data_IF_442669163576
#
_entry.id   IF_442669163576
#
_cell.length_a   1.000
_cell.length_b   1.000
_cell.length_c   1.000
_cell.angle_alpha   90.00
_cell.angle_beta   90.00
_cell.angle_gamma   90.00
#
_symmetry.space_group_name_H-M   'P 1'
#
loop_
_entity.id
_entity.type
_entity.pdbx_description
1 polymer ?
#
# COMPACT_ATOMS: atom_id res chain seq x y z
N UNK A 1 25.74 -35.58 -3.28
CA UNK A 1 24.56 -34.80 -4.21
C UNK A 1 23.05 -34.98 -4.42
N UNK A 2 22.64 -35.48 -3.08
CA UNK A 2 21.10 -35.62 -3.18
C UNK A 2 20.47 -35.18 -1.71
N UNK A 3 21.06 -34.13 -1.19
CA UNK A 3 20.84 -32.84 -0.16
C UNK A 3 19.99 -31.99 -0.65
N UNK A 4 19.78 -31.68 -2.15
CA UNK A 4 19.06 -30.91 -2.24
C UNK A 4 17.94 -31.32 -3.01
N UNK A 5 16.99 -32.55 -3.15
CA UNK A 5 16.38 -33.27 -3.80
C UNK A 5 15.03 -32.79 -3.12
N UNK A 6 15.02 -33.43 -1.68
CA UNK A 6 13.84 -32.69 -0.71
C UNK A 6 13.47 -30.93 -0.38
N UNK A 7 14.07 -29.98 -0.73
CA UNK A 7 13.97 -28.71 -1.13
C UNK A 7 13.13 -28.20 -2.14
N UNK A 8 13.44 -28.58 -3.49
CA UNK A 8 13.17 -28.79 -4.47
C UNK A 8 11.71 -28.44 -4.67
N UNK A 9 11.44 -29.72 -4.12
CA UNK A 9 9.89 -30.62 -4.25
C UNK A 9 8.57 -29.54 -3.80
N UNK A 10 8.46 -29.07 -2.61
CA UNK A 10 7.51 -28.05 -2.26
C UNK A 10 7.66 -26.55 -3.07
N UNK A 11 8.74 -26.56 -3.54
CA UNK A 11 9.07 -25.18 -4.32
C UNK A 11 8.28 -25.52 -5.62
N UNK A 12 8.56 -26.38 -6.70
CA UNK A 12 7.73 -27.19 -7.99
C UNK A 12 6.28 -27.01 -7.63
N UNK A 13 5.80 -27.81 -6.47
CA UNK A 13 4.60 -27.90 -6.39
C UNK A 13 3.37 -26.55 -6.05
N UNK A 14 4.72 -26.05 -5.46
CA UNK A 14 4.01 -24.64 -5.26
C UNK A 14 3.96 -23.44 -6.53
N UNK A 15 5.00 -23.77 -7.75
CA UNK A 15 5.03 -23.24 -8.95
C UNK A 15 4.06 -23.61 -9.86
N UNK A 16 3.53 -25.48 -10.10
CA UNK A 16 2.34 -26.33 -10.59
C UNK A 16 1.27 -25.43 -10.21
N UNK A 17 1.07 -25.16 -8.52
CA UNK A 17 -0.28 -24.75 -8.12
C UNK A 17 -0.48 -23.51 -8.38
N UNK A 18 0.37 -22.50 -8.70
CA UNK A 18 0.57 -20.90 -9.52
C UNK A 18 -0.19 -21.02 -10.59
N UNK A 19 0.84 -21.87 -11.71
CA UNK A 19 -0.05 -21.90 -12.87
C UNK A 19 -0.97 -22.35 -12.82
N UNK A 20 -1.20 -23.17 -12.46
CA UNK A 20 -2.85 -23.59 -11.97
C UNK A 20 -3.77 -22.77 -11.69
N UNK A 21 -3.68 -21.89 -10.60
CA UNK A 21 -4.76 -20.86 -10.48
C UNK A 21 -4.52 -19.69 -11.47
N UNK A 22 -3.45 -19.79 -11.60
CA UNK A 22 -3.46 -18.23 -13.45
C UNK A 22 -4.37 -18.68 -14.21
N UNK A 23 -4.28 -20.00 -14.77
CA UNK A 23 -4.60 -20.42 -16.14
C UNK A 23 -6.14 -20.51 -15.79
N UNK A 24 -6.53 -21.39 -14.54
CA UNK A 24 -8.44 -22.07 -14.61
C UNK A 24 -8.99 -21.11 -13.86
N UNK A 25 -8.30 -19.96 -13.23
CA UNK A 25 -9.19 -18.60 -12.50
C UNK A 25 -10.39 -18.19 -13.59
N UNK A 26 -11.22 -17.64 -13.07
CA UNK A 26 -12.29 -17.15 -14.07
C UNK A 26 -12.11 -15.53 -13.83
N UNK A 27 -11.04 -15.07 -13.11
CA UNK A 27 -10.61 -13.76 -13.24
C UNK A 27 -9.46 -13.31 -14.30
N UNK A 28 -9.07 -14.39 -15.02
CA UNK A 28 -8.31 -14.68 -15.94
C UNK A 28 -8.31 -13.20 -17.37
N UNK A 29 -9.52 -12.42 -17.50
CA UNK A 29 -9.93 -11.86 -18.37
C UNK A 29 -9.58 -10.17 -17.30
N UNK A 30 -9.81 -10.24 -16.75
CA UNK A 30 -9.23 -8.84 -15.99
C UNK A 30 -8.12 -8.62 -15.62
N UNK A 31 -7.42 -10.41 -15.43
CA UNK A 31 -6.01 -10.16 -15.24
C UNK A 31 -5.30 -9.72 -16.49
N UNK A 32 -5.57 -10.34 -17.20
CA UNK A 32 -4.62 -9.93 -19.16
C UNK A 32 -5.42 -8.23 -19.50
N UNK A 33 -6.38 -8.21 -19.24
CA UNK A 33 -6.74 -6.65 -18.98
C UNK A 33 -6.02 -5.44 -18.00
N UNK A 34 -5.85 -5.79 -17.02
CA UNK A 34 -5.32 -5.21 -16.27
C UNK A 34 -3.40 -4.97 -16.69
N UNK A 35 -2.89 -6.27 -16.87
CA UNK A 35 -1.55 -6.70 -17.20
C UNK A 35 -1.60 -5.12 -18.68
N UNK A 36 -2.62 -5.45 -20.11
CA UNK A 36 -2.70 -4.46 -20.89
C UNK A 36 -2.38 -2.81 -20.71
N UNK A 37 -3.75 -2.82 -20.08
CA UNK A 37 -3.57 -1.68 -19.18
C UNK A 37 -1.94 -0.67 -18.46
N UNK A 38 -1.45 -1.86 -17.46
CA UNK A 38 -0.11 -1.42 -17.09
C UNK A 38 0.78 -1.20 -18.25
N UNK A 39 1.17 -2.12 -19.42
CA UNK A 39 2.12 -1.77 -19.93
C UNK A 39 1.90 -0.55 -20.92
N UNK A 40 0.43 -0.03 -21.42
CA UNK A 40 -0.14 0.61 -22.29
C UNK A 40 0.60 2.02 -21.48
N UNK A 41 -0.39 1.99 -20.29
CA UNK A 41 -0.23 3.24 -18.94
C UNK A 41 1.03 3.04 -17.70
N UNK A 42 2.50 2.89 -18.64
CA UNK A 42 3.40 2.96 -17.51
C UNK A 42 3.35 3.75 -15.92
N UNK A 43 2.63 4.30 -16.02
CA UNK A 43 2.55 5.18 -15.01
C UNK A 43 1.89 4.71 -13.43
N UNK A 44 1.02 3.83 -13.96
CA UNK A 44 0.22 2.39 -13.23
C UNK A 44 1.32 2.06 -12.29
N UNK A 45 2.53 1.37 -12.58
CA UNK A 45 3.28 0.75 -11.57
C UNK A 45 4.91 1.64 -11.26
N UNK A 46 5.01 2.63 -12.24
CA UNK A 46 5.87 3.30 -11.84
C UNK A 46 6.14 4.83 -10.71
N UNK A 47 4.74 4.77 -10.69
CA UNK A 47 3.94 5.85 -9.42
C UNK A 47 4.61 5.13 -7.97
N UNK A 48 3.78 3.46 -7.89
CA UNK A 48 4.18 2.87 -7.23
C UNK A 48 5.64 2.42 -7.03
N UNK A 49 6.45 2.34 -8.05
CA UNK A 49 7.98 1.66 -7.86
C UNK A 49 8.49 3.13 -7.40
N UNK A 50 8.57 4.47 -7.72
CA UNK A 50 9.03 5.82 -7.18
C UNK A 50 8.68 6.08 -5.90
N UNK A 51 7.17 5.60 -5.15
CA UNK A 51 7.33 6.13 -3.93
C UNK A 51 8.25 4.93 -2.97
N UNK A 52 8.18 3.42 -3.29
CA UNK A 52 8.33 2.11 -2.61
C UNK A 52 10.15 2.49 -2.92
N UNK A 53 10.51 2.95 -4.37
CA UNK A 53 12.17 3.28 -4.13
C UNK A 53 12.87 4.38 -3.34
N UNK A 54 12.09 5.57 -3.02
CA UNK A 54 12.49 6.71 -2.56
C UNK A 54 12.40 5.89 -0.61
N UNK A 55 11.40 4.96 -0.39
CA UNK A 55 10.84 5.21 0.89
C UNK A 55 12.26 3.49 1.20
N UNK A 56 12.63 3.07 0.37
CA UNK A 56 13.87 2.16 0.18
C UNK A 56 14.90 2.44 0.42
N UNK A 57 15.67 3.23 -0.23
CA UNK A 57 16.64 4.29 -0.44
C UNK A 57 16.83 5.04 0.86
N UNK A 58 15.73 5.63 1.50
CA UNK A 58 15.61 6.32 2.74
C UNK A 58 16.01 5.70 3.72
N UNK A 59 15.14 4.17 4.08
CA UNK A 59 15.04 3.14 5.68
C UNK A 59 16.91 2.80 5.27
N UNK A 60 17.84 2.78 3.70
CA UNK A 60 19.00 2.21 3.78
C UNK A 60 19.43 3.07 4.18
N UNK A 61 19.56 4.69 3.71
CA UNK A 61 20.67 5.24 4.30
C UNK A 61 20.88 5.70 5.86
N UNK A 62 19.12 6.02 6.28
CA UNK A 62 19.05 6.06 7.63
C UNK A 62 19.48 5.42 8.64
N UNK A 63 19.16 4.24 8.28
CA UNK A 63 19.26 2.21 9.68
C UNK A 63 20.62 2.07 8.98
N UNK A 64 21.17 1.82 7.85
CA UNK A 64 22.35 1.62 7.75
C UNK A 64 23.48 1.70 8.33
N UNK A 65 24.15 1.65 9.53
CA UNK A 65 25.46 2.19 10.03
C UNK A 65 26.21 1.87 8.36
N UNK A 66 27.06 2.57 8.16
CA UNK A 66 28.44 2.19 7.60
C UNK A 66 29.53 2.76 8.73
N UNK A 67 29.85 1.25 8.96
CA UNK A 67 31.02 1.41 9.88
C UNK A 67 32.57 1.41 9.62
N UNK A 68 32.55 0.58 8.45
CA UNK A 68 33.72 0.17 7.32
C UNK A 68 33.48 -0.31 5.90
N UNK A 69 35.09 0.14 5.11
CA UNK A 69 34.89 -0.28 3.84
C UNK A 69 34.26 -1.63 3.51
N UNK A 70 34.63 -2.95 4.60
CA UNK A 70 34.12 -4.21 3.79
C UNK A 70 32.44 -4.12 3.63
N UNK A 71 31.79 -3.17 4.20
CA UNK A 71 30.41 -2.97 4.06
C UNK A 71 30.14 -2.98 2.28
N UNK A 72 31.07 -2.09 1.56
CA UNK A 72 30.97 -1.86 0.15
C UNK A 72 31.79 -3.07 -0.90
N UNK A 73 32.41 -4.67 -0.46
CA UNK A 73 32.79 -5.22 -1.01
C UNK A 73 31.90 -6.03 -2.07
N UNK A 74 32.46 -5.61 -3.26
CA UNK A 74 31.24 -7.21 -4.14
C UNK A 74 31.38 -8.18 -3.90
N UNK A 75 32.98 -8.86 -3.18
CA UNK A 75 32.12 -10.32 -2.45
C UNK A 75 31.38 -10.45 -2.12
N UNK A 76 30.89 -9.64 -1.64
CA UNK A 76 29.42 -9.98 -0.76
C UNK A 76 28.34 -11.01 -1.86
N UNK A 77 28.59 -10.70 -3.18
CA UNK A 77 27.32 -11.64 -3.92
C UNK A 77 28.36 -12.94 -4.43
N UNK A 78 29.60 -12.68 -4.48
CA UNK A 78 30.75 -14.17 -4.69
C UNK A 78 30.34 -15.31 -4.32
N UNK A 79 30.32 -15.59 -2.37
CA UNK A 79 30.15 -16.60 -2.00
C UNK A 79 28.47 -16.98 -1.18
N UNK A 80 27.66 -17.09 -2.54
CA UNK A 80 26.51 -17.34 -2.20
C UNK A 80 26.41 -19.20 -1.78
N UNK A 81 27.14 -19.88 -1.53
CA UNK A 81 27.45 -21.54 -0.85
C UNK A 81 27.80 -20.62 0.62
N UNK A 82 27.78 -19.43 1.38
CA UNK A 82 27.89 -18.94 2.43
C UNK A 82 27.17 -18.39 3.30
N UNK A 83 26.18 -18.61 2.70
CA UNK A 83 24.99 -17.64 3.08
C UNK A 83 24.37 -18.42 3.84
N UNK A 84 23.60 -17.92 5.28
CA UNK A 84 22.93 -18.57 6.04
C UNK A 84 21.16 -19.02 5.78
N UNK A 85 20.92 -19.57 4.28
CA UNK A 85 19.68 -20.10 4.60
C UNK A 85 18.45 -20.14 5.40
N UNK A 86 17.49 -19.97 5.61
CA UNK A 86 16.75 -19.54 7.00
C UNK A 86 15.31 -21.24 6.59
N UNK A 87 15.00 -21.93 7.32
CA UNK A 87 13.87 -22.82 7.19
C UNK A 87 12.91 -21.78 7.00
N UNK A 88 11.75 -22.63 5.47
CA UNK A 88 10.72 -22.55 5.41
C UNK A 88 9.62 -22.24 6.51
N UNK A 89 9.64 -23.09 7.38
CA UNK A 89 9.23 -22.79 8.49
C UNK A 89 9.37 -21.43 9.53
N UNK A 90 10.37 -20.74 9.87
CA UNK A 90 10.81 -19.61 10.40
C UNK A 90 10.32 -18.15 9.59
N UNK A 91 10.61 -18.31 8.19
CA UNK A 91 9.87 -17.36 7.36
C UNK A 91 8.49 -17.16 6.49
N UNK A 92 7.23 -18.49 6.46
CA UNK A 92 6.09 -18.92 6.49
C UNK A 92 5.56 -17.70 7.15
N UNK A 93 5.30 -17.71 8.33
CA UNK A 93 4.21 -16.90 9.30
C UNK A 93 4.61 -15.47 8.67
N UNK A 94 5.45 -15.00 9.15
CA UNK A 94 5.88 -13.25 8.46
C UNK A 94 5.83 -13.04 7.09
N UNK A 95 6.05 -13.91 6.98
CA UNK A 95 5.76 -13.77 5.10
C UNK A 95 4.10 -13.41 4.87
N UNK A 96 3.48 -14.26 5.60
CA UNK A 96 1.73 -14.79 4.89
C UNK A 96 1.14 -12.72 5.48
N UNK A 97 1.38 -12.01 7.06
CA UNK A 97 0.97 -11.76 7.31
C UNK A 97 1.19 -10.44 6.33
N UNK A 98 2.62 -9.90 5.88
CA UNK A 98 3.25 -9.51 4.91
C UNK A 98 2.24 -8.92 3.49
N UNK A 99 2.17 -10.39 3.02
CA UNK A 99 0.98 -10.78 2.15
C UNK A 99 -0.02 -10.12 2.07
N UNK A 100 -0.98 -10.43 3.21
CA UNK A 100 -2.26 -10.22 3.50
C UNK A 100 -2.81 -8.57 3.54
N UNK A 101 -1.41 -7.73 4.30
CA UNK A 101 -1.24 -6.68 3.72
C UNK A 101 -1.22 -5.77 3.05
N UNK A 102 -0.25 -6.20 2.28
CA UNK A 102 0.00 -6.10 0.44
C UNK A 102 -1.35 -6.08 -0.11
N UNK A 103 -2.47 -7.04 -0.04
CA UNK A 103 -3.48 -7.53 -0.49
C UNK A 103 -4.57 -6.48 0.14
N UNK A 104 -4.60 -6.10 1.11
CA UNK A 104 -4.93 -5.69 1.78
C UNK A 104 -5.31 -3.75 1.47
N UNK A 105 -3.77 -3.57 0.99
CA UNK A 105 -3.24 -2.72 0.53
C UNK A 105 -3.65 -1.94 -1.00
N UNK A 106 -4.01 -3.10 -1.95
CA UNK A 106 -4.69 -2.90 -3.15
C UNK A 106 -6.31 -2.12 -3.13
N UNK A 107 -6.67 -2.39 -1.89
CA UNK A 107 -8.78 -1.92 -1.94
C UNK A 107 -8.17 -0.33 -1.01
N UNK A 108 -7.29 -0.05 -0.64
CA UNK A 108 -7.06 1.07 0.12
C UNK A 108 -6.42 2.04 0.00
N UNK A 109 -5.20 1.51 0.51
CA UNK A 109 -3.80 2.48 0.52
C UNK A 109 -2.59 1.78 0.10
N UNK A 110 -2.36 1.40 -1.09
CA UNK A 110 -1.03 0.48 -1.82
C UNK A 110 0.26 1.20 -1.22
N UNK A 111 0.21 2.28 -1.66
CA UNK A 111 1.55 3.06 -1.65
C UNK A 111 2.21 3.75 -0.53
N UNK A 112 3.28 3.21 0.09
CA UNK A 112 4.18 4.21 0.83
C UNK A 112 4.03 5.40 0.75
N UNK A 113 4.08 6.46 1.20
CA UNK A 113 4.39 7.65 0.81
C UNK A 113 5.08 8.11 1.03
N UNK A 114 5.56 7.94 2.56
CA UNK A 114 7.11 8.07 2.97
C UNK A 114 8.10 8.10 2.34
N UNK A 115 9.09 8.79 1.78
CA UNK A 115 9.32 10.37 2.65
C UNK A 115 9.02 10.96 1.63
N UNK A 116 8.23 10.77 0.66
CA UNK A 116 7.88 11.90 -0.47
C UNK A 116 6.62 12.53 -0.59
N UNK A 117 6.28 12.38 0.61
CA UNK A 117 5.28 12.76 1.41
C UNK A 117 5.56 14.09 1.61
N UNK A 118 6.75 14.59 1.81
CA UNK A 118 7.61 15.73 2.15
C UNK A 118 7.40 16.56 1.14
N UNK A 119 7.35 16.41 -0.23
CA UNK A 119 7.24 16.67 -1.39
C UNK A 119 5.75 17.37 -1.47
N UNK A 120 4.77 16.31 -1.68
CA UNK A 120 3.46 16.32 -1.33
C UNK A 120 2.86 17.35 -0.73
N UNK A 121 3.60 17.55 0.62
CA UNK A 121 3.45 18.79 1.88
C UNK A 121 3.72 19.98 1.71
N UNK A 122 4.64 20.01 0.56
CA UNK A 122 5.43 21.36 -0.12
C UNK A 122 4.26 21.64 -1.21
N UNK A 123 4.25 21.00 -1.88
CA UNK A 123 3.23 21.10 -2.89
C UNK A 123 1.73 21.69 -2.47
N UNK A 124 1.22 21.12 -1.22
CA UNK A 124 0.01 21.73 -0.83
C UNK A 124 -0.12 22.89 -0.25
N UNK A 125 1.15 22.95 0.73
CA UNK A 125 1.50 24.37 1.35
C UNK A 125 1.22 25.08 0.54
N UNK A 126 2.34 25.55 -0.60
CA UNK A 126 2.48 26.25 -1.44
C UNK A 126 1.77 26.61 -2.54
N UNK A 127 0.65 26.06 -2.22
CA UNK A 127 -1.16 25.47 -3.24
C UNK A 127 -0.46 25.48 -4.78
N UNK A 128 0.26 24.77 -5.04
CA UNK A 128 1.21 24.38 -6.49
C UNK A 128 -0.76 24.02 -7.33
N UNK A 129 -0.54 24.25 -8.45
CA UNK A 129 -2.36 24.20 -9.81
C UNK A 129 -3.39 24.34 -8.56
N UNK A 130 -3.13 24.90 -7.39
CA UNK A 130 -4.80 25.31 -6.64
C UNK A 130 -5.17 24.36 -6.19
N UNK A 131 -4.40 23.15 -5.67
CA UNK A 131 -4.74 21.57 -4.63
C UNK A 131 -5.15 22.35 -3.58
N UNK A 132 -4.46 23.25 -2.75
CA UNK A 132 -4.77 23.62 -2.27
C UNK A 132 -6.74 24.19 -1.25
N UNK A 133 -6.28 25.00 -2.61
CA UNK A 133 -7.69 25.97 -2.71
C UNK A 133 -9.24 25.54 -3.09
N UNK A 134 -8.66 23.72 -3.58
CA UNK A 134 -9.32 22.98 -4.44
C UNK A 134 -10.08 21.54 -2.79
N UNK A 135 -8.27 21.62 -2.41
CA UNK A 135 -9.03 20.85 -1.26
C UNK A 135 -9.90 21.52 0.44
N UNK A 136 -9.50 22.52 -0.24
CA UNK A 136 -10.56 23.39 1.34
C UNK A 136 -11.99 24.16 1.05
N UNK A 137 -12.37 24.22 -0.70
CA UNK A 137 -13.25 23.99 -1.51
C UNK A 137 -14.18 22.68 -0.90
N UNK A 138 -13.40 21.74 -1.43
CA UNK A 138 -14.05 20.46 -1.57
C UNK A 138 -14.38 19.75 0.09
N UNK A 139 -13.39 19.99 1.24
CA UNK A 139 -14.06 20.00 2.17
C UNK A 139 -15.16 20.54 3.10
N UNK A 140 -14.87 22.03 2.53
CA UNK A 140 -16.37 22.70 3.28
C UNK A 140 -17.35 23.12 2.48
N UNK A 141 -17.46 22.61 1.13
CA UNK A 141 -18.76 21.90 0.24
C UNK A 141 -18.88 21.07 0.96
N UNK A 142 -18.53 19.50 1.32
CA UNK A 142 -18.94 18.19 1.68
C UNK A 142 -19.42 18.60 3.46
N UNK A 143 -18.77 19.12 4.47
CA UNK A 143 -18.77 18.85 5.53
C UNK A 143 -19.00 20.51 6.29
N UNK A 144 -19.16 21.06 5.49
CA UNK A 144 -19.71 22.59 6.18
C UNK A 144 -18.50 22.91 7.11
N UNK A 145 -18.86 23.52 8.06
CA UNK A 145 -17.98 23.99 9.19
C UNK A 145 -17.49 23.33 9.99
N UNK A 146 -17.03 21.95 10.05
CA UNK A 146 -16.49 20.62 10.18
C UNK A 146 -15.77 20.28 9.08
N UNK A 147 -15.62 20.67 8.48
CA UNK A 147 -14.70 21.42 7.11
C UNK A 147 -13.50 21.90 7.33
N UNK A 148 -13.43 22.87 8.32
CA UNK A 148 -11.84 23.48 9.03
C UNK A 148 -11.35 23.01 10.05
N UNK A 149 -11.85 21.97 10.68
CA UNK A 149 -11.54 20.85 11.51
C UNK A 149 -10.64 19.86 11.26
N UNK A 150 -11.22 19.30 10.13
CA UNK A 150 -10.44 18.09 9.11
C UNK A 150 -9.12 18.85 8.36
N UNK A 151 -9.97 20.29 7.92
CA UNK A 151 -8.10 20.42 6.75
C UNK A 151 -7.37 21.84 7.67
N UNK A 152 -7.43 21.70 9.39
CA UNK A 152 -6.85 21.93 10.11
C UNK A 152 -5.78 20.61 10.37
N UNK A 153 -6.28 19.85 10.61
CA UNK A 153 -5.90 17.97 10.89
C UNK A 153 -5.20 17.69 9.79
N UNK A 154 -5.40 17.81 8.73
CA UNK A 154 -4.61 17.66 7.54
C UNK A 154 -3.61 18.68 7.53
N UNK A 155 -3.76 20.01 7.37
CA UNK A 155 -2.24 21.12 7.63
C UNK A 155 -1.25 20.57 8.85
N UNK A 156 -1.35 20.18 10.41
CA UNK A 156 -0.92 19.79 11.12
C UNK A 156 -0.05 19.04 11.08
N UNK A 157 -0.67 17.43 9.85
CA UNK A 157 -0.33 16.66 9.44
C UNK A 157 0.79 16.71 8.28
N UNK A 158 0.62 17.73 7.63
CA UNK A 158 1.11 17.68 6.82
C UNK A 158 2.58 18.32 7.44
N UNK A 159 2.41 19.54 8.26
CA UNK A 159 3.63 19.88 8.68
C UNK A 159 4.64 19.11 9.80
N UNK A 160 3.60 17.99 10.37
CA UNK A 160 4.31 17.11 11.02
C UNK A 160 5.11 15.95 9.95
N UNK A 161 4.80 15.60 8.35
CA UNK A 161 5.23 14.95 7.26
C UNK A 161 6.38 15.89 6.89
N UNK A 162 6.67 17.32 7.06
CA UNK A 162 7.84 18.00 6.76
C UNK A 162 8.74 17.96 7.98
N UNK A 163 8.23 17.83 9.04
CA UNK A 163 9.12 17.86 10.33
C UNK A 163 10.25 16.32 10.46
N UNK A 164 9.23 15.14 10.33
CA UNK A 164 9.55 13.50 10.09
C UNK A 164 11.14 13.50 10.03
N UNK A 165 11.24 13.55 8.84
CA UNK A 165 12.85 13.43 8.32
C UNK A 165 13.98 14.26 8.78
N UNK A 166 13.65 15.27 9.42
CA UNK A 166 14.58 16.27 10.21
C UNK A 166 14.63 15.84 11.15
N UNK A 167 13.31 14.78 11.84
CA UNK A 167 13.38 14.27 13.27
C UNK A 167 14.22 12.72 12.86
N UNK A 168 13.79 12.20 12.16
CA UNK A 168 14.89 10.78 11.71
C UNK A 168 16.23 10.91 11.57
N UNK A 169 16.40 11.89 10.71
CA UNK A 169 17.89 12.19 10.55
C UNK A 169 18.43 12.67 11.66
N UNK A 170 17.99 13.24 12.28
CA UNK A 170 18.68 14.26 13.99
C UNK A 170 18.50 13.20 15.23
N UNK A 171 17.98 12.00 15.01
CA UNK A 171 17.77 10.91 16.53
C UNK A 171 19.04 11.01 16.45
N UNK A 172 19.71 10.08 16.07
CA UNK A 172 21.07 9.37 15.83
C UNK A 172 22.08 10.82 16.64
N UNK A 173 22.40 12.02 16.21
CA UNK A 173 22.62 13.33 16.88
C UNK A 173 22.41 13.32 18.12
N UNK A 174 20.89 13.36 18.44
CA UNK A 174 20.12 13.84 20.14
C UNK A 174 20.42 13.19 21.03
N UNK A 175 21.02 11.41 20.53
CA UNK A 175 20.96 10.44 22.03
C UNK A 175 22.18 11.51 23.16
N UNK A 176 22.91 12.20 22.42
CA UNK A 176 23.85 12.73 23.74
C UNK A 176 22.80 14.07 24.59
N UNK A 177 22.05 14.44 23.92
CA UNK A 177 21.52 16.15 24.29
C UNK A 177 19.81 15.60 25.01
N UNK A 178 19.14 14.63 24.58
CA UNK A 178 17.60 14.14 25.21
C UNK A 178 18.48 12.74 25.49
N UNK A 179 16.93 12.49 27.04
CA UNK A 179 16.86 10.81 27.45
C UNK A 179 16.40 10.25 26.08
N UNK A 180 17.04 8.88 25.59
CA UNK A 180 16.38 8.13 24.58
C UNK A 180 15.32 8.19 24.55
N UNK A 181 14.14 7.95 25.78
CA UNK A 181 12.70 7.63 25.92
C UNK A 181 12.04 8.75 25.36
N UNK A 182 12.61 10.38 25.55
CA UNK A 182 11.93 11.59 24.88
C UNK A 182 12.18 11.57 23.36
N UNK A 183 13.01 10.95 22.90
CA UNK A 183 13.29 10.91 21.50
C UNK A 183 12.45 10.09 20.70
N UNK A 184 12.51 8.66 21.39
CA UNK A 184 11.37 7.74 21.25
C UNK A 184 9.52 8.12 21.13
N UNK A 185 9.09 9.09 22.50
CA UNK A 185 8.42 9.59 22.24
C UNK A 185 7.83 10.82 21.38
N UNK A 186 8.78 11.38 21.21
CA UNK A 186 8.93 12.74 19.92
C UNK A 186 8.64 11.98 18.82
N UNK A 187 9.33 11.15 18.29
CA UNK A 187 9.37 10.59 17.04
C UNK A 187 8.16 9.34 16.27
N UNK A 188 7.81 8.92 17.47
CA UNK A 188 6.54 8.40 17.42
C UNK A 188 5.33 9.41 17.18
N UNK A 189 5.18 10.12 18.33
CA UNK A 189 3.78 11.29 18.11
C UNK A 189 4.28 11.96 16.71
N UNK A 190 5.17 12.20 16.33
CA UNK A 190 5.25 13.17 15.06
C UNK A 190 5.22 11.70 14.07
N UNK A 191 5.12 10.80 13.99
CA UNK A 191 5.10 9.79 12.78
C UNK A 191 3.24 9.51 12.93
N UNK A 192 2.87 9.54 14.11
CA UNK A 192 1.58 9.30 13.81
C UNK A 192 0.97 10.16 13.33
N UNK A 193 1.48 11.58 13.83
CA UNK A 193 0.52 12.77 13.03
C UNK A 193 0.72 12.75 11.80
N UNK A 194 2.07 12.51 11.20
CA UNK A 194 2.32 12.69 9.81
C UNK A 194 2.02 11.57 8.98
N UNK A 195 1.58 10.18 9.46
CA UNK A 195 0.69 9.28 8.79
C UNK A 195 -0.68 9.47 8.50
N UNK A 196 -1.53 10.56 9.37
CA UNK A 196 -2.37 11.20 8.76
C UNK A 196 -2.78 11.23 7.49
N UNK A 197 -1.56 12.63 7.25
CA UNK A 197 -0.79 13.28 5.52
C UNK A 197 -0.67 12.16 4.83
N UNK A 198 0.32 11.19 4.96
CA UNK A 198 0.70 9.92 4.55
C UNK A 198 -0.46 9.50 3.77
N UNK A 199 -1.34 8.83 4.62
CA UNK A 199 -2.59 8.08 4.11
C UNK A 199 -3.42 8.99 3.13
N UNK A 200 -3.50 9.95 3.74
CA UNK A 200 -4.39 11.15 2.44
C UNK A 200 -3.85 10.93 1.58
N UNK A 201 -2.41 11.14 1.30
CA UNK A 201 -1.78 10.83 -0.17
C UNK A 201 -1.86 9.88 -0.73
N UNK A 202 -1.66 8.82 -0.04
CA UNK A 202 -1.58 7.26 -0.60
C UNK A 202 -3.14 6.99 -1.34
N UNK A 203 -4.20 7.06 -1.13
CA UNK A 203 -5.71 7.25 -1.03
C UNK A 203 -5.72 8.36 -2.22
N UNK A 204 -5.17 9.64 -1.95
CA UNK A 204 -5.00 10.20 -3.12
C UNK A 204 -4.41 9.89 -4.55
N UNK A 205 -3.82 9.25 -4.45
CA UNK A 205 -2.76 8.56 -5.57
C UNK A 205 -3.72 7.12 -5.99
N UNK A 206 -3.93 6.58 -5.29
CA UNK A 206 -4.88 5.18 -5.69
C UNK A 206 -6.06 5.55 -6.46
N UNK A 207 -6.44 6.42 -6.25
CA UNK A 207 -7.73 7.12 -6.38
C UNK A 207 -7.38 7.90 -7.81
N UNK A 208 -6.17 8.49 -8.16
CA UNK A 208 -5.88 8.92 -9.34
C UNK A 208 -5.61 7.59 -10.36
N UNK A 209 -4.75 7.11 -9.86
CA UNK A 209 -4.80 5.21 -10.69
C UNK A 209 -5.92 4.74 -11.40
N UNK A 210 -6.68 4.91 -10.16
CA UNK A 210 -8.09 4.17 -10.64
C UNK A 210 -8.85 4.89 -12.04
N UNK A 211 -8.43 6.33 -11.79
CA UNK A 211 -8.86 7.19 -13.08
C UNK A 211 -8.47 6.81 -13.92
N UNK A 212 -7.00 6.49 -13.61
CA UNK A 212 -5.72 6.76 -15.32
C UNK A 212 -6.73 5.08 -15.74
N UNK A 213 -6.86 3.95 -14.94
CA UNK A 213 -7.50 2.44 -15.44
C UNK A 213 -9.25 2.85 -16.06
N UNK A 214 -9.77 3.65 -15.52
CA UNK A 214 -10.74 3.83 -16.00
C UNK A 214 -11.07 4.75 -17.38
N UNK A 215 -10.19 5.68 -17.60
CA UNK A 215 -10.12 6.40 -18.69
C UNK A 215 -9.32 4.96 -20.00
N UNK A 216 -8.59 4.39 -19.52
CA UNK A 216 -8.28 3.38 -20.45
C UNK A 216 -9.33 2.54 -21.00
N UNK A 217 -10.29 1.73 -20.05
CA UNK A 217 -11.32 0.93 -19.94
C UNK A 217 -11.92 1.63 -21.00
N UNK A 218 -12.33 2.94 -20.98
CA UNK A 218 -13.25 3.85 -21.28
C UNK A 218 -12.57 4.70 -22.90
N UNK A 219 -11.69 4.29 -24.00
CA UNK A 219 -10.64 4.33 -24.34
C UNK A 219 -10.50 5.71 -24.64
N UNK A 220 -10.85 6.55 -23.59
CA UNK A 220 -10.64 8.01 -23.11
C UNK A 220 -9.43 8.72 -23.02
N UNK A 221 -8.64 9.90 -23.73
CA UNK A 221 -7.35 10.28 -23.57
C UNK A 221 -7.76 11.75 -23.11
N UNK A 222 -7.34 11.79 -21.97
CA UNK A 222 -6.94 12.80 -21.26
C UNK A 222 -5.68 13.09 -20.74
N UNK A 223 -5.78 15.07 -20.93
CA UNK A 223 -4.63 15.44 -20.21
C UNK A 223 -4.27 14.98 -18.68
N UNK A 224 -2.80 15.00 -18.68
CA UNK A 224 -2.38 14.76 -16.90
C UNK A 224 -3.23 15.61 -16.04
N UNK A 225 -3.31 16.89 -16.32
CA UNK A 225 -3.74 18.23 -15.43
C UNK A 225 -5.64 17.66 -15.35
N UNK A 226 -6.10 17.09 -16.24
CA UNK A 226 -7.36 17.30 -16.11
C UNK A 226 -7.76 15.57 -15.52
N UNK A 227 -7.00 14.89 -15.63
CA UNK A 227 -6.97 13.45 -14.40
C UNK A 227 -6.54 13.67 -13.45
N UNK A 228 -5.95 14.64 -12.88
CA UNK A 228 -5.76 15.19 -11.50
C UNK A 228 -6.88 15.75 -10.71
N UNK A 229 -7.13 16.69 -11.58
CA UNK A 229 -8.18 17.47 -11.08
C UNK A 229 -9.43 16.41 -10.85
N UNK A 230 -10.04 15.78 -11.84
CA UNK A 230 -10.90 14.56 -11.52
C UNK A 230 -10.74 13.82 -11.03
N UNK A 231 -9.49 13.03 -10.59
CA UNK A 231 -9.15 12.42 -9.35
C UNK A 231 -9.55 13.18 -7.98
N UNK A 232 -9.36 14.52 -7.56
CA UNK A 232 -9.32 15.32 -6.52
C UNK A 232 -11.08 15.19 -6.22
N UNK A 233 -11.68 15.49 -7.17
CA UNK A 233 -13.05 15.62 -6.95
C UNK A 233 -13.77 14.11 -6.53
N UNK A 234 -13.48 13.31 -7.25
CA UNK A 234 -13.91 12.14 -6.59
C UNK A 234 -13.67 11.71 -5.50
N UNK A 235 -12.04 12.28 -5.15
CA UNK A 235 -11.20 11.55 -3.47
C UNK A 235 -12.31 12.75 -2.95
N UNK A 236 -12.91 13.86 -2.92
CA UNK A 236 -13.80 14.06 -2.32
C UNK A 236 -14.90 12.92 -1.25
N UNK A 237 -14.90 12.41 -2.13
CA UNK A 237 -16.35 11.05 -2.18
C UNK A 237 -15.61 10.09 -0.88
N UNK A 238 -14.45 9.61 -1.29
CA UNK A 238 -13.27 8.86 -0.33
C UNK A 238 -13.35 9.22 1.20
N UNK A 239 -12.90 10.44 1.28
CA UNK A 239 -12.86 11.16 2.28
C UNK A 239 -13.32 10.48 3.91
N UNK A 240 -14.75 9.98 3.76
CA UNK A 240 -15.57 9.49 4.68
C UNK A 240 -14.62 7.96 5.21
N UNK A 241 -14.69 7.44 4.35
CA UNK A 241 -14.02 5.68 4.02
C UNK A 241 -13.45 5.83 4.54
N UNK A 242 -12.02 6.54 3.67
CA UNK A 242 -10.65 7.03 4.16
C UNK A 242 -10.76 7.27 6.08
N UNK A 243 -11.38 8.52 6.39
CA UNK A 243 -11.54 8.83 7.86
C UNK A 243 -12.01 7.94 8.32
N UNK A 244 -12.93 7.14 8.40
CA UNK A 244 -13.14 5.36 9.02
C UNK A 244 -11.61 4.29 9.18
N UNK A 245 -11.24 4.56 8.42
CA UNK A 245 -10.01 3.59 8.39
C UNK A 245 -9.01 4.01 8.65
N UNK A 246 -8.98 5.36 8.69
CA UNK A 246 -7.73 6.11 9.07
C UNK A 246 -8.05 6.08 10.97
N UNK A 247 -8.92 5.84 11.28
CA UNK A 247 -9.55 5.78 12.59
C UNK A 247 -9.55 4.50 13.17
N UNK A 248 -9.62 3.37 12.67
CA UNK A 248 -9.54 2.13 13.08
C UNK A 248 -8.04 2.08 13.12
N UNK A 249 -7.34 2.41 11.70
CA UNK A 249 -5.61 2.35 12.14
C UNK A 249 -5.18 2.80 13.39
N UNK A 250 -6.04 3.87 13.66
CA UNK A 250 -5.32 4.77 14.69
C UNK A 250 -5.54 4.07 15.62
N UNK A 251 -7.17 3.37 16.21
CA UNK A 251 -7.11 2.91 17.29
C UNK A 251 -6.59 1.64 17.88
N UNK A 252 -6.58 1.03 16.65
CA UNK A 252 -5.11 -0.57 16.89
C UNK A 252 -4.46 -0.71 16.50
N UNK A 253 -3.69 0.16 15.73
CA UNK A 253 -2.23 0.64 15.83
C UNK A 253 -1.15 1.53 16.77
N UNK A 254 -1.90 2.60 16.07
CA UNK A 254 -1.17 3.94 16.58
C UNK A 254 -1.25 3.88 17.91
N UNK A 255 -2.44 4.03 18.38
CA UNK A 255 -2.74 5.41 20.11
C UNK A 255 -2.18 4.08 21.04
N UNK A 256 -2.43 2.78 20.66
CA UNK A 256 -1.67 1.63 21.81
C UNK A 256 -0.20 1.39 21.32
N UNK A 257 0.54 1.96 20.52
CA UNK A 257 2.03 1.81 20.27
C UNK A 257 2.21 3.43 20.96
N UNK A 258 1.36 4.39 21.00
CA UNK A 258 1.43 5.82 21.19
C UNK A 258 1.31 5.24 23.07
N UNK A 259 0.99 4.96 23.74
CA UNK A 259 0.74 4.25 25.21
C UNK A 259 1.76 3.74 25.60
N UNK A 260 2.31 2.83 24.88
CA UNK A 260 3.66 2.09 24.91
C UNK A 260 4.68 3.11 25.46
N UNK A 261 4.73 4.14 24.29
CA UNK A 261 5.67 4.85 24.54
C UNK A 261 5.75 5.78 25.57
N UNK A 262 4.69 6.31 26.14
CA UNK A 262 4.28 7.18 26.77
C UNK A 262 3.67 6.83 28.57
N UNK A 263 3.44 5.76 28.53
CA UNK A 263 2.82 4.89 29.75
C UNK A 263 3.37 3.62 30.25
N UNK A 264 4.20 3.31 29.68
CA UNK A 264 4.92 1.64 29.70
C UNK A 264 4.02 0.41 29.50
N UNK A 265 3.00 0.46 28.85
CA UNK A 265 2.01 -0.31 28.50
C UNK A 265 2.48 -1.54 28.30
N UNK A 266 2.54 -3.03 29.13
CA UNK A 266 3.11 -4.03 28.59
C UNK A 266 2.65 -4.71 27.66
N UNK A 267 3.38 -5.56 26.59
CA UNK A 267 3.12 -6.51 26.26
C UNK A 267 1.87 -5.65 24.78
N UNK A 268 2.54 -4.70 24.95
CA UNK A 268 2.38 -3.73 23.22
C UNK A 268 2.62 -4.40 22.28
N UNK A 269 3.92 -4.60 21.99
CA UNK A 269 4.77 -5.19 20.84
C UNK A 269 4.17 -6.67 20.23
N UNK A 270 3.80 -7.17 21.15
CA UNK A 270 2.77 -8.85 20.96
C UNK A 270 1.44 -8.81 20.46
N UNK A 271 0.47 -7.97 20.69
CA UNK A 271 -0.42 -7.40 20.10
C UNK A 271 -0.48 -7.35 19.03
N UNK A 272 0.26 -6.40 18.62
CA UNK A 272 0.72 -5.64 17.25
C UNK A 272 0.25 -6.64 16.29
N UNK A 273 0.74 -7.71 15.90
CA UNK A 273 0.92 -8.86 15.05
C UNK A 273 -0.94 -8.97 14.64
N UNK A 274 -1.40 -8.98 15.36
CA UNK A 274 -2.82 -9.56 15.66
C UNK A 274 -3.53 -8.25 15.32
N UNK A 275 -3.53 -7.17 15.47
CA UNK A 275 -3.64 -6.10 15.11
C UNK A 275 -3.62 -5.94 13.52
N UNK A 276 -2.51 -5.95 13.09
CA UNK A 276 -1.99 -6.00 11.70
C UNK A 276 -3.03 -6.30 10.84
N UNK A 277 -3.69 -7.45 11.41
CA UNK A 277 -4.28 -9.24 10.71
C UNK A 277 -5.92 -8.59 11.19
N UNK A 278 -6.54 -7.87 12.13
CA UNK A 278 -7.72 -7.61 11.66
C UNK A 278 -7.97 -6.49 11.14
N UNK A 279 -6.72 -5.44 11.15
CA UNK A 279 -6.89 -4.51 10.33
C UNK A 279 -6.78 -4.37 8.58
N UNK A 280 -6.11 -5.30 8.67
CA UNK A 280 -5.92 -6.22 7.02
C UNK A 280 -7.24 -6.86 6.56
N UNK A 281 -7.96 -7.78 7.45
CA UNK A 281 -8.97 -8.56 7.36
C UNK A 281 -10.23 -7.19 7.53
N UNK A 282 -10.43 -6.10 7.97
CA UNK A 282 -11.42 -5.47 7.46
C UNK A 282 -10.82 -4.51 6.48
N UNK A 283 -10.62 -4.34 5.83
CA UNK A 283 -9.95 -3.78 4.48
C UNK A 283 -10.34 -4.55 3.94
N UNK A 284 -9.75 -5.91 3.46
CA UNK A 284 -10.24 -7.00 2.76
C UNK A 284 -12.41 -7.10 2.68
N UNK A 285 -12.40 -7.07 3.96
CA UNK A 285 -13.80 -7.19 4.30
C UNK A 285 -14.51 -6.47 3.42
N UNK A 286 -14.32 -5.01 3.16
CA UNK A 286 -14.73 -3.89 2.63
C UNK A 286 -13.89 -3.55 1.21
N UNK A 287 -13.44 -4.55 0.37
CA UNK A 287 -12.26 -4.16 -0.96
C UNK A 287 -13.24 -3.94 -2.01
N UNK A 288 -14.44 -3.29 -1.90
CA UNK A 288 -15.22 -2.84 -2.90
C UNK A 288 -16.20 -1.40 -2.67
N UNK A 289 -15.37 -1.06 -1.65
CA UNK A 289 -15.61 0.65 -1.28
C UNK A 289 -15.06 1.37 -1.94
N UNK A 290 -13.75 1.76 -2.07
CA UNK A 290 -13.10 2.53 -2.09
C UNK A 290 -13.66 2.95 -3.72
N UNK A 291 -13.62 1.61 -4.04
CA UNK A 291 -13.82 1.84 -5.57
C UNK A 291 -15.01 2.07 -6.58
N UNK A 292 -16.30 1.46 -5.71
CA UNK A 292 -17.59 2.16 -5.60
C UNK A 292 -17.52 3.73 -5.46
N UNK A 293 -16.65 4.16 -3.93
CA UNK A 293 -17.11 5.61 -3.97
C UNK A 293 -16.45 6.71 -4.73
N UNK A 294 -15.25 6.00 -5.70
CA UNK A 294 -14.69 6.86 -6.66
C UNK A 294 -15.70 7.19 -7.99
N UNK A 295 -16.06 5.60 -8.33
CA UNK A 295 -16.53 5.35 -9.36
C UNK A 295 -18.23 5.91 -9.18
N UNK A 296 -19.07 6.19 -8.30
CA UNK A 296 -20.66 6.23 -8.59
C UNK A 296 -21.09 7.51 -7.65
N UNK A 297 -19.69 8.38 -6.98
CA UNK A 297 -20.18 9.87 -6.23
C UNK A 297 -21.12 9.20 -5.03
N UNK A 298 -20.72 7.92 -4.64
CA UNK A 298 -22.73 7.35 -3.76
C UNK A 298 -22.06 7.93 -2.29
N UNK A 299 -23.23 8.17 -1.37
CA UNK A 299 -23.08 8.33 0.25
C UNK A 299 -22.25 7.24 0.16
N UNK A 300 -21.42 7.47 1.68
CA UNK A 300 -21.04 6.41 2.52
C UNK A 300 -21.89 4.79 2.94
N UNK A 301 -22.91 5.52 2.72
CA UNK A 301 -24.73 4.13 3.23
C UNK A 301 -24.43 3.69 1.38
N UNK A 302 -24.53 4.00 0.51
CA UNK A 302 -25.23 3.52 -0.34
C UNK A 302 -24.13 2.74 -0.79
N UNK A 303 -22.65 3.23 -0.61
CA UNK A 303 -21.30 2.47 -1.09
C UNK A 303 -21.50 1.13 0.07
N UNK A 304 -22.05 1.46 0.77
CA UNK A 304 -22.03 -0.11 1.68
C UNK A 304 -23.00 -1.27 1.03
N UNK A 305 -24.03 -0.44 1.18
CA UNK A 305 -25.20 -0.95 0.31
C UNK A 305 -24.59 -1.64 -0.85
N UNK A 306 -24.41 -1.49 -2.12
CA UNK A 306 -23.76 -1.09 -2.85
C UNK A 306 -22.22 -2.35 -2.92
N UNK A 307 -21.79 -2.34 -2.05
CA UNK A 307 -20.31 -3.26 -1.57
C UNK A 307 -21.58 -4.97 -1.01
N UNK A 308 -21.86 -4.81 -0.23
CA UNK A 308 -22.99 -5.88 0.04
C UNK A 308 -24.08 -6.69 -0.73
N UNK A 309 -24.37 -5.53 -1.70
CA UNK A 309 -24.66 -6.18 -3.03
C UNK A 309 -23.93 -7.09 -4.11
N UNK A 310 -22.56 -6.09 -4.24
CA UNK A 310 -21.41 -6.89 -5.03
C UNK A 310 -21.22 -8.16 -4.33
N UNK A 311 -20.32 -8.18 -3.56
CA UNK A 311 -20.00 -9.88 -2.77
C UNK A 311 -20.92 -10.26 -2.70
N UNK A 312 -22.18 -10.08 -1.98
CA UNK A 312 -23.39 -11.36 -2.16
C UNK A 312 -23.66 -11.93 -4.11
N UNK A 313 -23.58 -11.06 -4.88
CA UNK A 313 -23.32 -11.54 -6.41
C UNK A 313 -22.52 -12.12 -6.99
N UNK A 314 -20.93 -11.54 -6.62
CA UNK A 314 -20.15 -11.92 -7.24
C UNK A 314 -18.89 -12.20 -5.83
N UNK A 315 -18.85 -12.78 -4.89
CA UNK A 315 -18.05 -13.08 -3.85
C UNK A 315 -17.03 -14.72 -4.90
N UNK A 316 -17.69 -15.27 -5.59
CA UNK A 316 -16.69 -16.56 -6.64
C UNK A 316 -15.74 -15.82 -7.07
N UNK A 317 -15.93 -14.60 -7.67
CA UNK A 317 -15.02 -13.92 -8.58
C UNK A 317 -14.50 -12.82 -7.50
N UNK A 318 -14.85 -12.37 -6.53
CA UNK A 318 -13.85 -12.19 -5.57
C UNK A 318 -12.78 -12.63 -4.78
N UNK A 319 -13.43 -13.50 -4.57
CA UNK A 319 -12.49 -15.23 -4.03
C UNK A 319 -11.29 -15.57 -4.71
N UNK A 320 -11.56 -14.93 -6.25
CA UNK A 320 -10.79 -16.31 -6.89
C UNK A 320 -9.41 -15.14 -6.77
N UNK A 321 -9.87 -13.41 -6.77
CA UNK A 321 -8.92 -12.13 -7.45
C UNK A 321 -8.20 -12.53 -6.19
N UNK A 322 -8.86 -12.54 -4.92
CA UNK A 322 -8.07 -12.72 -3.73
C UNK A 322 -6.87 -13.73 -3.64
N UNK A 323 -7.50 -14.92 -4.11
CA UNK A 323 -6.77 -16.13 -4.03
C UNK A 323 -5.65 -15.53 -5.22
N UNK A 324 -5.70 -15.43 -6.22
CA UNK A 324 -4.36 -14.83 -7.34
C UNK A 324 -3.79 -13.96 -6.53
N UNK A 325 -4.22 -13.01 -6.22
CA UNK A 325 -3.39 -11.56 -5.43
C UNK A 325 -2.56 -12.13 -4.22
N UNK A 326 -2.98 -13.69 -3.22
CA UNK A 326 -2.69 -13.84 -2.03
C UNK A 326 -1.44 -14.90 -2.99
N UNK A 327 -1.47 -15.38 -3.72
CA UNK A 327 -0.23 -16.59 -4.19
C UNK A 327 0.70 -14.92 -4.72
N UNK A 328 0.38 -14.45 -5.48
CA UNK A 328 1.57 -13.09 -6.03
C UNK A 328 2.16 -12.77 -4.82
N UNK A 329 1.61 -11.90 -3.88
CA UNK A 329 2.40 -11.40 -2.71
C UNK A 329 2.93 -12.18 -1.68
N UNK A 330 1.98 -13.65 -1.81
CA UNK A 330 3.02 -14.39 -0.98
C UNK A 330 4.15 -15.11 -1.14
N UNK A 331 3.86 -14.92 -2.65
CA UNK A 331 5.55 -15.71 -3.23
C UNK A 331 6.48 -14.33 -3.04
N UNK A 332 6.28 -12.59 -3.48
CA UNK A 332 7.32 -11.74 -3.29
C UNK A 332 7.58 -11.82 -2.14
N UNK A 333 6.55 -11.92 -0.55
CA UNK A 333 7.18 -11.94 0.70
C UNK A 333 7.69 -13.05 1.08
N UNK A 334 7.34 -14.19 0.59
CA UNK A 334 8.17 -15.26 0.92
C UNK A 334 9.99 -15.25 0.67
N UNK A 335 9.66 -14.79 -0.83
CA UNK A 335 11.32 -14.88 -2.10
C UNK A 335 12.25 -13.32 -1.01
N UNK A 336 11.15 -12.45 -0.69
CA UNK A 336 11.94 -10.96 0.53
C UNK A 336 12.42 -11.27 1.74
N UNK A 337 11.38 -12.40 2.20
CA UNK A 337 12.16 -12.52 3.86
C UNK A 337 13.39 -14.01 3.95
N UNK A 338 13.27 -14.91 2.64
CA UNK A 338 14.36 -15.89 2.89
C UNK A 338 16.04 -15.16 2.40
N UNK A 339 15.56 -13.75 1.30
CA UNK A 339 16.62 -12.89 0.93
C UNK A 339 17.31 -12.46 1.97
N UNK A 340 16.57 -11.49 2.90
CA UNK A 340 16.28 -10.92 4.07
C UNK A 340 17.53 -11.59 4.88
N UNK A 341 16.91 -12.60 5.27
CA UNK A 341 17.30 -13.67 6.21
C UNK A 341 18.64 -14.62 6.03
N UNK A 342 18.77 -14.60 4.69
CA UNK A 342 20.28 -14.95 4.11
C UNK A 342 21.34 -13.87 3.94
N UNK A 343 20.66 -12.67 3.49
CA UNK A 343 22.09 -11.79 3.44
C UNK A 343 21.84 -10.89 4.93
N UNK A 344 21.51 -11.21 6.04
CA UNK A 344 21.72 -10.15 7.20
C UNK A 344 22.96 -9.19 7.82
N UNK A 345 24.23 -9.62 7.26
CA UNK A 345 25.55 -9.15 7.37
C UNK A 345 25.80 -8.80 6.77
N UNK A 346 25.14 -8.18 4.94
CA UNK A 346 25.58 -8.00 3.77
C UNK A 346 24.59 -7.16 3.61
N UNK A 347 25.07 -5.64 3.37
CA UNK A 347 24.34 -4.45 3.59
C UNK A 347 24.49 -4.03 1.92
N UNK A 348 25.26 -4.74 1.09
CA UNK A 348 25.43 -4.13 -0.59
C UNK A 348 24.38 -5.00 -0.82
N UNK A 349 24.29 -6.29 -0.68
CA UNK A 349 23.82 -7.63 -1.84
C UNK A 349 21.71 -6.96 -0.76
N UNK A 350 21.72 -6.93 0.15
CA UNK A 350 20.39 -6.19 0.67
C UNK A 350 19.82 -4.85 -0.03
N UNK A 351 20.82 -4.21 -0.13
CA UNK A 351 20.85 -2.73 -1.25
C UNK A 351 19.55 -3.46 -2.69
N UNK A 352 21.04 -4.41 -3.15
CA UNK A 352 20.16 -4.52 -4.42
C UNK A 352 19.14 -5.46 -4.57
N UNK A 353 18.64 -6.36 -3.42
CA UNK A 353 17.95 -7.71 -3.35
C UNK A 353 16.40 -6.01 -3.09
N UNK A 354 17.03 -5.30 -1.87
CA UNK A 354 15.92 -4.25 -1.84
C UNK A 354 15.26 -3.03 -3.08
N UNK A 355 16.03 -2.98 -4.17
CA UNK A 355 16.07 -2.43 -5.43
C UNK A 355 14.58 -3.52 -5.76
N UNK A 356 15.62 -4.40 -6.15
CA UNK A 356 14.80 -5.00 -7.14
C UNK A 356 13.17 -6.23 -6.58
N UNK A 357 13.48 -6.11 -5.42
CA UNK A 357 12.31 -6.72 -4.58
C UNK A 357 11.03 -5.76 -4.88
N UNK A 358 11.54 -4.23 -4.54
CA UNK A 358 10.82 -3.12 -4.55
C UNK A 358 10.04 -2.59 -5.97
N UNK A 359 10.89 -3.02 -6.67
CA UNK A 359 10.55 -2.60 -8.53
C UNK A 359 9.34 -3.91 -8.75
N UNK A 360 9.62 -5.33 -8.51
CA UNK A 360 8.82 -5.84 -8.59
C UNK A 360 7.32 -6.40 -7.66
N UNK A 361 7.80 -5.66 -6.56
CA UNK A 361 6.37 -5.60 -5.77
C UNK A 361 5.34 -4.58 -6.11
N UNK A 362 6.07 -3.12 -6.46
CA UNK A 362 5.13 -2.03 -7.33
C UNK A 362 4.90 -2.50 -8.95
N UNK A 363 5.16 -3.41 -9.24
CA UNK A 363 4.80 -4.39 -10.78
C UNK A 363 3.47 -4.43 -10.46
N UNK A 364 3.62 -6.04 -9.56
CA UNK A 364 2.75 -6.40 -8.98
C UNK A 364 1.19 -6.14 -8.56
N UNK A 365 1.45 -4.84 -7.69
CA UNK A 365 0.56 -4.05 -7.39
C UNK A 365 0.16 -3.11 -8.53
N UNK A 366 0.48 -2.30 -9.09
CA UNK A 366 0.17 -1.77 -10.43
C UNK A 366 -0.94 -2.68 -11.24
N UNK A 367 -0.37 -3.71 -11.26
CA UNK A 367 -0.66 -4.81 -12.26
C UNK A 367 -2.68 -5.17 -11.36
N UNK A 368 -2.11 -5.83 -10.13
CA UNK A 368 -3.19 -5.87 -9.08
C UNK A 368 -4.88 -4.93 -9.16
N UNK A 369 -3.63 -3.68 -8.69
CA UNK A 369 -4.83 -2.25 -9.20
C UNK A 369 -5.56 -2.52 -10.31
N UNK A 370 -5.04 -2.38 -11.15
CA UNK A 370 -5.78 -2.33 -12.80
C UNK A 370 -6.52 -3.29 -12.81
N UNK A 371 -6.41 -4.85 -12.68
CA UNK A 371 -6.79 -5.54 -12.81
C UNK A 371 -7.96 -5.95 -11.71
N UNK A 372 -7.75 -5.35 -10.59
CA UNK A 372 -9.12 -5.32 -9.81
C UNK A 372 -10.13 -4.19 -10.21
N UNK A 373 -9.92 -2.96 -11.19
CA UNK A 373 -10.69 -2.51 -11.75
C UNK A 373 -11.51 -2.73 -12.66
N UNK A 374 -10.87 -3.33 -13.80
CA UNK A 374 -11.06 -4.18 -14.86
C UNK A 374 -12.17 -5.04 -14.32
N UNK A 375 -11.95 -6.21 -13.43
CA UNK A 375 -13.04 -7.18 -13.07
C UNK A 375 -14.53 -6.05 -12.05
N UNK A 376 -14.01 -5.13 -11.39
CA UNK A 376 -14.65 -4.37 -10.80
C UNK A 376 -16.20 -4.12 -11.98
N UNK A 377 -15.40 -3.72 -12.86
CA UNK A 377 -16.20 -3.15 -14.31
C UNK A 377 -16.83 -4.14 -15.13
N UNK A 378 -16.02 -4.98 -15.21
CA UNK A 378 -16.63 -6.05 -15.46
C UNK A 378 -18.11 -6.81 -15.04
N UNK A 379 -18.27 -7.07 -13.65
CA UNK A 379 -19.02 -7.11 -12.59
C UNK A 379 -20.26 -6.17 -13.24
N UNK A 380 -19.83 -4.76 -13.18
CA UNK A 380 -21.02 -3.73 -13.62
C UNK A 380 -21.71 -4.14 -14.83
N UNK A 381 -20.49 -3.83 -15.92
CA UNK A 381 -21.36 -4.32 -17.14
C UNK A 381 -22.37 -5.41 -17.30
N UNK A 382 -22.37 -6.74 -16.62
CA UNK A 382 -22.86 -7.75 -16.84
C UNK A 382 -24.68 -7.04 -16.03
N UNK A 383 -24.43 -6.38 -15.38
CA UNK A 383 -25.38 -5.51 -14.56
C UNK A 383 -26.39 -5.24 -15.59
N UNK A 384 -26.11 -4.12 -16.32
CA UNK A 384 -26.69 -3.35 -17.47
C UNK A 384 -27.10 -4.10 -18.74
N UNK A 385 -26.38 -5.13 -18.66
CA UNK A 385 -26.60 -5.72 -20.17
C UNK A 385 -27.82 -6.95 -19.53
N UNK A 386 -27.85 -7.40 -18.47
CA UNK A 386 -29.24 -8.23 -17.79
C UNK A 386 -30.02 -7.31 -17.75
N UNK A 387 -30.02 -5.93 -16.57
CA UNK A 387 -31.10 -5.00 -16.61
C UNK A 387 -32.17 -4.87 -18.23
N UNK A 388 -31.31 -4.62 -19.82
CA UNK A 388 -31.69 -4.31 -20.54
C UNK A 388 -32.78 -5.90 -21.34
N UNK A 389 -32.11 -6.44 -20.61
CA UNK A 389 -32.69 -7.74 -21.25
C UNK A 389 -34.22 -8.00 -20.55
N UNK A 390 -34.26 -7.32 -19.52
CA UNK A 390 -36.01 -7.69 -18.99
C UNK A 390 -36.99 -6.49 -19.80
N UNK A 391 -36.35 -5.30 -20.38
CA UNK A 391 -37.26 -4.85 -21.51
C UNK A 391 -36.88 -4.70 -23.17
N UNK A 392 -37.31 -6.01 -23.67
CA UNK A 392 -38.20 -6.33 -24.65
C UNK A 392 -39.06 -6.74 -25.23
#
# INVERSE_FOLDING_TARGET
MLAGFPRAVPLLGMLVGYLLVLFTSPVRVSLRDGLRCVLRFKRLWLVFALFALAYAIFQFVVFTPFETTFDFRPEQFAFWDSWHWPTFAQVWRESLLHAAEAIAGIFDAAATTYPLSVIAAVLLIANRRGLHLSLVRALRKRFGAGGWLIYAGVLLSALASLAKPLIYWRVPGWTFLLPPARLLQTSAAVDTVAFIFEYLCAVYLQVYLITVCLAWIKGLHFGEEALLRFAMRRFSYVLKWMGLVLLASTLLLRAPLLAAYFRDVPGVLDYLPIARCLLAGLILGFASMQISLVLHNESLREAFVAHRQFVRRHSVRLGWFLLVAAVHYGFLALADAIIRAAATERPLALLAWNLVFVLARAFVTGWLLASWVCLYRQCEIGRVNRETWIRY
#
